data_IF_556523314438
#
_entry.id   IF_556523314438
#
_cell.length_a   1.000
_cell.length_b   1.000
_cell.length_c   1.000
_cell.angle_alpha   90.00
_cell.angle_beta   90.00
_cell.angle_gamma   90.00
#
_symmetry.space_group_name_H-M   'P 1'
#
loop_
_entity.id
_entity.type
_entity.pdbx_description
1 polymer ?
#
# COMPACT_ATOMS: atom_id res chain seq x y z
N UNK A 1 -0.86 13.37 -24.51
CA UNK A 1 -1.41 13.16 -24.54
C UNK A 1 -2.68 14.35 -24.33
N UNK A 2 -3.35 14.11 -25.09
CA UNK A 2 -4.35 15.89 -24.46
C UNK A 2 -5.14 15.71 -23.21
N UNK A 3 -5.21 16.80 -22.26
CA UNK A 3 -5.89 16.72 -21.41
C UNK A 3 -7.16 16.10 -21.40
N UNK A 4 -7.94 16.52 -22.40
CA UNK A 4 -9.28 15.90 -22.57
C UNK A 4 -9.52 14.35 -22.31
N UNK A 5 -8.26 13.49 -22.89
CA UNK A 5 -8.23 12.31 -22.66
C UNK A 5 -8.11 11.67 -21.38
N UNK A 6 -6.89 12.16 -20.55
CA UNK A 6 -6.49 12.30 -19.05
C UNK A 6 -7.67 12.00 -18.37
N UNK A 7 -9.01 13.67 -18.56
CA UNK A 7 -9.66 13.13 -17.95
C UNK A 7 -10.60 12.72 -18.11
N UNK A 8 -10.68 12.40 -19.24
CA UNK A 8 -12.11 11.06 -19.72
C UNK A 8 -11.83 9.83 -19.04
N UNK A 9 -10.49 9.35 -18.81
CA UNK A 9 -9.71 8.09 -18.21
C UNK A 9 -10.33 8.08 -17.12
N UNK A 10 -10.00 9.19 -16.11
CA UNK A 10 -9.99 8.95 -14.71
C UNK A 10 -11.92 9.19 -13.93
N UNK A 11 -11.72 8.38 -13.07
CA UNK A 11 -13.44 8.19 -12.46
C UNK A 11 -13.63 9.34 -12.09
N UNK A 12 -15.24 9.54 -11.97
CA UNK A 12 -16.20 10.77 -11.90
C UNK A 12 -15.70 11.80 -10.61
N UNK A 13 -15.36 11.42 -9.90
CA UNK A 13 -14.49 12.35 -8.19
C UNK A 13 -13.41 13.32 -9.11
N UNK A 14 -12.67 12.30 -9.39
CA UNK A 14 -11.03 12.74 -9.88
C UNK A 14 -11.28 13.81 -11.08
N UNK A 15 -12.25 13.52 -11.92
CA UNK A 15 -12.87 14.32 -13.16
C UNK A 15 -13.22 15.85 -12.27
N UNK A 16 -14.13 15.60 -11.27
CA UNK A 16 -14.80 17.06 -10.91
C UNK A 16 -13.56 17.94 -9.88
N UNK A 17 -12.57 17.29 -9.18
CA UNK A 17 -11.30 17.95 -8.70
C UNK A 17 -10.67 18.45 -9.91
N UNK A 18 -10.25 17.92 -10.51
CA UNK A 18 -9.15 18.07 -11.75
C UNK A 18 -9.87 19.42 -12.30
N UNK A 19 -11.51 19.29 -12.85
CA UNK A 19 -12.05 20.43 -13.18
C UNK A 19 -11.83 21.76 -12.71
N UNK A 20 -11.97 21.26 -10.77
CA UNK A 20 -12.43 22.71 -9.89
C UNK A 20 -10.65 23.00 -9.63
N UNK A 21 -9.49 22.44 -9.55
CA UNK A 21 -8.29 22.73 -9.93
C UNK A 21 -8.58 23.57 -11.11
N UNK A 22 -8.93 23.21 -12.24
CA UNK A 22 -8.65 23.83 -13.79
C UNK A 22 -9.47 25.46 -13.46
N UNK A 23 -10.33 25.39 -12.94
CA UNK A 23 -11.36 26.57 -12.61
C UNK A 23 -10.83 27.57 -11.57
N UNK A 24 -10.11 27.05 -10.44
CA UNK A 24 -9.23 27.52 -9.47
C UNK A 24 -8.25 28.48 -9.93
N UNK A 25 -7.14 27.50 -10.88
CA UNK A 25 -5.99 27.76 -11.56
C UNK A 25 -6.58 29.10 -13.08
N UNK A 26 -7.65 29.04 -13.47
CA UNK A 26 -7.71 29.62 -14.64
C UNK A 26 -8.53 31.39 -13.80
N UNK A 27 -8.97 31.33 -12.47
CA UNK A 27 -9.28 32.31 -11.98
C UNK A 27 -8.23 33.26 -11.15
N UNK A 28 -7.31 32.38 -10.86
CA UNK A 28 -5.80 32.53 -9.85
C UNK A 28 -5.08 33.11 -10.98
N UNK A 29 -4.67 32.78 -11.95
CA UNK A 29 -3.46 32.67 -13.02
C UNK A 29 -2.51 31.71 -12.35
N UNK A 30 -2.33 31.28 -10.76
CA UNK A 30 -1.35 30.58 -10.38
C UNK A 30 -1.85 29.28 -9.43
N UNK A 31 -1.33 28.24 -9.40
CA UNK A 31 -1.78 27.32 -8.81
C UNK A 31 -0.62 27.00 -7.64
N UNK A 32 -1.04 27.02 -6.14
CA UNK A 32 0.36 25.99 -5.53
C UNK A 32 0.41 24.76 -5.77
N UNK A 33 1.35 23.87 -5.79
CA UNK A 33 2.08 22.66 -5.40
C UNK A 33 0.88 22.43 -4.58
N UNK A 34 1.07 22.79 -2.95
CA UNK A 34 0.06 22.02 -1.63
C UNK A 34 -1.22 22.10 -2.08
N UNK A 35 -1.72 23.12 -3.04
CA UNK A 35 -3.22 23.09 -3.30
C UNK A 35 -3.53 21.59 -4.44
N UNK A 36 -2.27 22.06 -5.32
CA UNK A 36 -2.40 20.72 -6.23
C UNK A 36 -2.68 19.32 -5.43
N UNK A 37 -1.63 19.03 -4.49
CA UNK A 37 -1.43 18.17 -3.72
C UNK A 37 -2.51 17.73 -3.09
N UNK A 38 -2.85 18.63 -2.14
CA UNK A 38 -4.43 18.47 -1.31
C UNK A 38 -5.34 17.86 -2.29
N UNK A 39 -5.47 18.54 -3.18
CA UNK A 39 -6.54 18.21 -4.16
C UNK A 39 -6.35 16.76 -4.96
N UNK A 40 -5.19 16.61 -5.26
CA UNK A 40 -4.60 15.12 -5.88
C UNK A 40 -4.57 14.09 -4.38
N UNK A 41 -5.58 13.55 -4.13
CA UNK A 41 -5.92 13.30 -2.65
C UNK A 41 -4.72 12.06 -2.63
N UNK A 42 -4.05 11.36 -1.48
CA UNK A 42 -3.42 9.81 -1.67
C UNK A 42 -3.87 9.01 -2.34
N UNK A 43 -5.45 9.06 -3.18
CA UNK A 43 -6.16 8.31 -3.38
C UNK A 43 -5.95 7.83 -4.60
N UNK A 44 -5.40 8.89 -5.76
CA UNK A 44 -4.77 8.92 -7.10
C UNK A 44 -3.60 8.59 -7.59
N UNK A 45 -3.96 7.31 -7.95
CA UNK A 45 -2.60 6.31 -8.55
C UNK A 45 -2.46 6.84 -10.18
N UNK A 46 -1.89 8.24 -9.62
CA UNK A 46 -1.51 8.65 -11.17
C UNK A 46 -0.76 7.86 -11.82
N UNK A 47 0.14 7.02 -12.37
CA UNK A 47 1.15 6.24 -13.21
C UNK A 47 2.37 7.55 -13.52
N UNK A 48 3.59 7.54 -13.48
CA UNK A 48 4.50 7.80 -13.64
C UNK A 48 4.32 9.24 -14.90
N UNK A 49 3.52 8.73 -15.98
CA UNK A 49 3.35 9.79 -17.19
C UNK A 49 2.33 10.72 -17.22
N UNK A 50 0.95 10.24 -16.01
CA UNK A 50 -0.18 10.77 -15.72
C UNK A 50 0.07 12.40 -14.92
N UNK A 51 1.18 12.32 -14.18
CA UNK A 51 1.63 13.82 -13.80
C UNK A 51 2.52 14.84 -14.27
N UNK A 52 3.07 14.57 -14.77
CA UNK A 52 4.10 14.77 -16.15
C UNK A 52 3.16 15.50 -17.17
N UNK A 53 2.31 14.49 -17.16
CA UNK A 53 1.19 15.51 -18.87
C UNK A 53 0.04 16.14 -17.65
N UNK A 54 -0.34 16.23 -16.33
CA UNK A 54 -0.99 17.07 -15.74
C UNK A 54 -0.28 18.20 -15.67
N UNK A 55 0.57 18.44 -15.15
CA UNK A 55 1.87 19.32 -14.73
C UNK A 55 1.69 20.26 -16.14
N UNK A 56 2.23 19.77 -17.36
CA UNK A 56 2.27 19.97 -18.54
C UNK A 56 1.31 20.62 -19.54
N UNK A 57 0.34 19.68 -18.82
CA UNK A 57 -1.46 20.53 -18.89
C UNK A 57 -1.83 21.79 -18.53
N UNK A 58 -1.30 21.74 -16.88
CA UNK A 58 -2.16 23.23 -16.46
C UNK A 58 -0.95 24.18 -16.90
N UNK A 59 0.33 24.07 -17.24
CA UNK A 59 1.48 25.00 -18.26
C UNK A 59 0.83 24.91 -19.87
N UNK A 60 0.15 24.14 -20.17
CA UNK A 60 -0.42 24.50 -21.71
C UNK A 60 -1.57 25.68 -21.42
N UNK A 61 -2.27 25.32 -20.50
CA UNK A 61 -3.38 26.67 -20.34
C UNK A 61 -3.09 27.81 -19.71
N UNK A 62 -1.82 28.26 -19.29
CA UNK A 62 -1.53 29.42 -19.27
C UNK A 62 -1.43 29.39 -17.70
N UNK A 63 -1.39 28.25 -16.70
CA UNK A 63 -1.72 28.42 -15.55
C UNK A 63 -0.20 28.21 -14.86
N UNK A 64 0.48 28.76 -13.80
CA UNK A 64 1.93 29.20 -13.65
C UNK A 64 1.78 28.28 -11.88
N UNK A 65 2.43 26.83 -12.12
CA UNK A 65 2.39 26.38 -10.67
C UNK A 65 3.37 26.96 -9.88
N UNK A 66 3.16 27.42 -8.82
CA UNK A 66 4.47 27.75 -8.01
C UNK A 66 4.30 27.59 -6.73
N UNK A 67 5.42 27.54 -5.94
CA UNK A 67 5.46 26.60 -4.41
C UNK A 67 4.81 27.24 -3.37
N UNK A 68 4.58 29.10 -3.52
CA UNK A 68 3.78 29.99 -2.69
C UNK A 68 4.05 31.05 -3.26
N UNK A 69 2.44 31.48 -2.97
CA UNK A 69 1.98 32.71 -3.29
C UNK A 69 2.74 33.67 -2.20
N UNK A 70 3.50 34.71 -3.24
CA UNK A 70 4.08 36.00 -2.35
C UNK A 70 2.76 36.70 -2.15
N UNK A 71 2.84 36.75 -0.36
CA UNK A 71 1.83 37.96 -0.30
C UNK A 71 2.62 38.86 -0.38
N UNK A 72 2.32 39.71 -1.10
CA UNK A 72 3.01 41.62 -0.94
C UNK A 72 2.34 42.00 0.41
N UNK A 73 3.21 42.11 1.01
CA UNK A 73 2.69 43.11 2.19
C UNK A 73 1.88 44.77 1.78
N UNK A 74 0.61 44.47 2.78
CA UNK A 74 -0.17 45.42 2.56
C UNK A 74 -1.24 44.67 4.02
N UNK A 75 -1.11 45.50 4.41
CA UNK A 75 -1.39 45.11 6.35
C UNK A 75 -2.86 45.52 5.93
N UNK A 76 -4.39 44.55 6.15
CA UNK A 76 -4.96 44.58 7.17
C UNK A 76 -5.71 43.53 7.46
N UNK A 77 -6.09 43.18 8.79
CA UNK A 77 -6.70 41.89 9.43
C UNK A 77 -8.37 42.21 8.89
N UNK A 78 -8.32 40.86 8.08
CA UNK A 78 -9.65 39.43 8.50
C UNK A 78 -9.74 38.28 7.66
N UNK A 79 -9.23 38.02 8.73
CA UNK A 79 -9.37 36.21 8.53
C UNK A 79 -10.54 35.69 8.41
N UNK A 80 -11.05 34.93 7.61
CA UNK A 80 -12.38 34.12 7.71
C UNK A 80 -11.74 32.65 8.04
N UNK A 81 -12.23 32.50 9.15
CA UNK A 81 -12.41 30.77 9.74
C UNK A 81 -12.71 29.64 8.95
N UNK A 82 -13.19 29.19 7.60
CA UNK A 82 -14.13 28.77 6.84
C UNK A 82 -12.84 28.03 5.98
N UNK A 83 -11.63 28.17 6.05
CA UNK A 83 -10.60 27.26 5.60
C UNK A 83 -10.12 26.03 6.28
N UNK A 84 -9.88 26.99 7.39
CA UNK A 84 -9.23 25.96 8.95
C UNK A 84 -9.97 24.47 9.45
N UNK A 85 -11.50 24.30 8.79
CA UNK A 85 -12.05 23.23 8.89
C UNK A 85 -12.11 21.91 8.14
N UNK A 86 -11.60 22.44 7.08
CA UNK A 86 -11.47 20.94 6.15
C UNK A 86 -10.00 19.98 6.52
N UNK A 87 -9.23 20.53 6.82
CA UNK A 87 -7.79 19.99 6.73
C UNK A 87 -7.68 19.07 8.18
N UNK A 88 -8.94 18.15 8.79
CA UNK A 88 -8.43 17.74 9.91
C UNK A 88 -9.08 16.24 10.03
N UNK A 89 -9.53 15.84 8.68
CA UNK A 89 -10.43 14.83 8.32
C UNK A 89 -10.06 13.41 7.45
N UNK A 90 -8.03 13.02 8.24
CA UNK A 90 -7.68 11.69 7.75
C UNK A 90 -6.76 11.43 8.60
N UNK A 91 -7.31 10.74 9.79
CA UNK A 91 -6.21 9.74 10.27
C UNK A 91 -5.63 10.83 11.29
N UNK A 92 -6.11 11.39 12.46
CA UNK A 92 -5.33 12.00 13.39
C UNK A 92 -6.83 12.98 14.03
N UNK A 93 -7.06 11.43 15.10
CA UNK A 93 -7.78 12.19 16.30
C UNK A 93 -7.31 10.93 17.20
N UNK A 94 -6.14 11.21 17.64
CA UNK A 94 -5.96 10.99 19.33
C UNK A 94 -4.42 10.96 19.73
N UNK A 95 -4.00 12.02 19.53
CA UNK A 95 -2.75 12.63 20.07
C UNK A 95 -3.16 14.22 20.22
N UNK A 96 -3.02 14.37 21.49
CA UNK A 96 -3.87 15.79 22.42
C UNK A 96 -2.28 16.91 22.11
N UNK A 97 -2.97 17.91 22.19
CA UNK A 97 -1.89 19.30 22.74
C UNK A 97 -0.36 19.72 22.45
N UNK A 98 -0.41 20.12 21.81
CA UNK A 98 0.95 21.02 22.18
C UNK A 98 1.78 21.53 21.01
N UNK A 99 1.64 22.80 20.51
CA UNK A 99 2.55 23.43 19.63
C UNK A 99 2.02 23.81 18.06
N UNK A 100 1.12 24.65 18.14
CA UNK A 100 0.98 25.18 17.05
C UNK A 100 2.49 26.44 16.59
N UNK A 101 3.22 25.87 15.85
CA UNK A 101 4.68 26.48 15.53
C UNK A 101 4.21 26.60 13.90
N UNK A 102 4.12 28.00 13.11
CA UNK A 102 4.33 27.75 11.94
C UNK A 102 5.59 27.79 11.49
N UNK A 103 5.45 26.33 10.71
CA UNK A 103 6.61 26.09 9.90
C UNK A 103 6.01 25.23 8.47
N UNK A 104 6.17 25.93 7.33
CA UNK A 104 6.34 25.54 6.13
C UNK A 104 7.59 24.74 5.74
N UNK A 105 7.22 24.16 4.49
CA UNK A 105 8.53 22.93 3.92
C UNK A 105 9.99 23.07 4.14
N UNK A 106 10.51 24.56 4.85
CA UNK A 106 12.00 24.97 5.38
C UNK A 106 12.49 24.26 6.40
N UNK A 107 11.36 23.59 7.54
CA UNK A 107 11.60 22.87 8.71
C UNK A 107 12.55 21.81 8.33
N UNK A 108 13.18 21.54 7.14
CA UNK A 108 14.01 19.99 7.26
C UNK A 108 14.31 19.83 8.86
N UNK A 109 14.33 18.90 8.91
CA UNK A 109 14.62 18.50 10.75
C UNK A 109 16.08 18.95 11.12
N UNK A 110 16.04 19.94 11.85
CA UNK A 110 17.52 20.18 12.09
C UNK A 110 18.27 19.13 13.02
N UNK A 111 19.44 19.29 13.43
CA UNK A 111 20.25 18.50 14.33
C UNK A 111 19.88 18.11 15.38
N UNK A 112 18.67 19.26 16.30
CA UNK A 112 18.35 19.00 17.15
C UNK A 112 17.09 17.64 17.19
N UNK A 113 16.49 17.84 16.14
CA UNK A 113 15.03 17.17 15.96
C UNK A 113 15.46 15.81 15.68
N UNK A 114 16.44 15.18 15.39
CA UNK A 114 16.74 13.94 14.99
C UNK A 114 17.15 13.30 16.39
N UNK A 115 17.20 14.27 17.42
CA UNK A 115 17.74 14.06 19.04
C UNK A 115 16.60 13.57 19.69
N UNK A 116 15.63 13.92 19.13
CA UNK A 116 14.44 13.83 20.34
C UNK A 116 13.56 12.95 19.45
N UNK A 117 13.24 12.54 18.45
CA UNK A 117 12.54 11.32 18.05
C UNK A 117 12.04 10.74 19.05
N UNK A 118 11.40 10.75 20.33
CA UNK A 118 10.50 10.68 21.19
C UNK A 118 9.20 9.66 20.67
N UNK A 119 9.33 8.38 20.79
CA UNK A 119 8.16 7.53 20.69
C UNK A 119 8.13 6.96 19.45
N UNK A 120 9.42 6.61 18.74
CA UNK A 120 9.60 5.35 17.74
C UNK A 120 10.29 4.77 18.56
N UNK A 121 10.51 3.09 18.69
CA UNK A 121 11.18 2.50 18.89
C UNK A 121 12.50 2.33 18.01
N UNK A 122 13.28 3.22 18.47
CA UNK A 122 14.51 3.13 17.49
C UNK A 122 15.49 2.21 17.67
N UNK A 123 15.60 1.22 16.76
CA UNK A 123 16.68 0.05 16.54
C UNK A 123 18.20 0.60 16.62
N UNK A 124 19.11 -0.04 16.92
CA UNK A 124 20.61 0.47 16.57
C UNK A 124 20.80 1.08 15.23
N UNK A 125 20.41 0.02 14.33
CA UNK A 125 20.07 0.32 12.85
C UNK A 125 19.89 1.85 12.42
N UNK A 126 18.36 2.16 12.73
CA UNK A 126 17.59 3.27 12.48
C UNK A 126 18.56 5.12 13.25
N UNK A 127 18.92 4.28 14.24
CA UNK A 127 20.11 5.62 14.98
C UNK A 127 20.80 5.44 13.90
N UNK A 128 22.03 4.67 13.27
CA UNK A 128 23.54 4.67 12.84
C UNK A 128 22.82 5.35 11.29
N UNK A 129 21.99 4.95 10.34
CA UNK A 129 21.44 5.55 9.55
C UNK A 129 20.80 6.91 9.89
N UNK A 130 20.42 7.18 10.94
CA UNK A 130 19.99 8.63 10.98
C UNK A 130 21.30 9.71 10.98
N UNK A 131 22.24 9.10 11.83
CA UNK A 131 23.40 9.74 12.14
C UNK A 131 23.97 9.71 11.13
N UNK A 132 24.13 8.71 10.02
CA UNK A 132 25.02 9.05 8.76
C UNK A 132 24.39 9.52 7.31
N UNK A 133 23.04 9.99 7.83
CA UNK A 133 22.63 11.21 6.68
C UNK A 133 22.59 12.21 7.27
N UNK A 134 23.01 12.56 8.54
CA UNK A 134 22.88 14.17 9.27
C UNK A 134 24.52 14.71 8.90
N UNK A 135 25.44 13.54 8.99
CA UNK A 135 26.76 14.05 7.99
C UNK A 135 26.87 14.74 6.84
N UNK A 136 25.64 14.22 6.19
CA UNK A 136 25.82 14.83 4.73
C UNK A 136 25.00 16.74 4.97
N UNK A 137 25.86 18.01 4.21
CA UNK A 137 25.37 19.06 4.30
C UNK A 137 24.06 19.60 3.51
N UNK A 138 22.99 20.11 4.00
CA UNK A 138 21.96 20.67 2.99
C UNK A 138 22.29 21.27 2.07
N UNK A 139 22.10 21.49 0.53
CA UNK A 139 22.21 22.11 -0.53
C UNK A 139 21.40 23.80 -0.72
N UNK A 140 21.83 24.81 -0.99
CA UNK A 140 21.18 26.11 -1.51
C UNK A 140 20.50 25.86 -2.86
N UNK A 141 19.60 26.34 -3.49
CA UNK A 141 19.05 26.43 -4.43
C UNK A 141 20.16 26.38 -5.88
N UNK A 142 20.89 27.70 -5.39
CA UNK A 142 21.79 27.58 -6.79
C UNK A 142 22.95 26.20 -7.12
N UNK A 143 22.79 25.45 -5.96
CA UNK A 143 23.72 23.76 -6.14
C UNK A 143 23.07 22.89 -6.49
N UNK A 144 21.72 22.96 -6.39
CA UNK A 144 20.87 22.19 -6.95
C UNK A 144 20.77 22.02 -8.42
N UNK A 145 20.73 23.66 -8.86
CA UNK A 145 20.70 23.80 -10.19
C UNK A 145 22.24 23.49 -11.06
N UNK A 146 23.21 23.80 -9.88
CA UNK A 146 24.12 22.89 -10.56
C UNK A 146 24.67 21.68 -10.46
N UNK A 147 23.63 21.40 -9.83
CA UNK A 147 24.06 19.64 -9.79
C UNK A 147 23.23 18.76 -11.02
N UNK A 148 22.21 19.26 -11.02
CA UNK A 148 20.92 19.17 -12.12
C UNK A 148 21.43 19.49 -13.51
N UNK A 149 21.85 20.37 -13.77
CA UNK A 149 22.76 20.31 -15.31
C UNK A 149 24.12 19.58 -15.44
N UNK A 150 24.65 18.96 -14.35
CA UNK A 150 25.56 17.81 -14.43
C UNK A 150 25.17 16.62 -14.97
N UNK A 151 23.81 16.30 -13.95
CA UNK A 151 22.86 15.38 -13.96
C UNK A 151 22.98 14.90 -15.27
N UNK A 152 22.42 16.06 -15.66
CA UNK A 152 21.80 15.46 -17.71
C UNK A 152 23.13 15.56 -18.60
N UNK A 153 24.55 15.91 -18.28
CA UNK A 153 25.09 15.68 -18.85
C UNK A 153 26.10 13.66 -18.23
N UNK A 154 25.15 13.50 -17.73
CA UNK A 154 25.65 11.98 -17.38
C UNK A 154 26.34 12.03 -16.20
N UNK A 155 26.76 12.93 -15.25
CA UNK A 155 27.71 12.68 -14.08
C UNK A 155 26.99 12.24 -12.77
N UNK A 156 27.53 10.69 -12.59
CA UNK A 156 27.23 10.18 -11.19
C UNK A 156 27.03 10.30 -10.19
N UNK A 157 28.32 11.52 -9.97
CA UNK A 157 28.39 12.01 -8.68
C UNK A 157 27.61 13.32 -8.38
N UNK A 158 27.35 13.95 -9.59
CA UNK A 158 26.79 14.89 -9.20
C UNK A 158 25.07 14.08 -8.85
N UNK A 159 24.48 12.90 -9.23
CA UNK A 159 23.17 12.55 -8.62
C UNK A 159 23.49 11.91 -7.51
N UNK A 160 24.24 10.94 -7.11
CA UNK A 160 24.60 10.74 -6.16
C UNK A 160 24.73 11.78 -4.86
N UNK A 161 25.77 12.72 -5.21
CA UNK A 161 25.21 14.41 -4.32
C UNK A 161 24.01 14.42 -3.85
N UNK A 162 23.41 14.68 -5.20
CA UNK A 162 21.63 15.65 -5.03
C UNK A 162 20.79 14.41 -4.23
N UNK A 163 21.35 13.55 -4.33
CA UNK A 163 20.53 12.42 -3.78
C UNK A 163 20.77 12.29 -2.21
N UNK A 164 22.05 12.49 -1.61
CA UNK A 164 22.17 12.38 -0.28
C UNK A 164 21.94 13.23 0.64
N UNK A 165 21.87 14.48 0.00
CA UNK A 165 21.67 16.17 0.23
C UNK A 165 20.40 15.36 0.74
N UNK A 166 19.06 14.86 -0.08
CA UNK A 166 17.98 14.88 0.46
C UNK A 166 17.37 13.71 0.91
N UNK A 167 17.76 12.94 1.75
CA UNK A 167 17.92 11.68 2.25
C UNK A 167 17.24 12.20 3.71
N UNK A 168 17.60 13.15 3.96
CA UNK A 168 16.82 13.63 5.51
C UNK A 168 15.22 14.15 4.69
N UNK A 169 15.36 15.27 3.69
CA UNK A 169 14.01 15.06 3.53
C UNK A 169 12.81 13.58 3.81
N UNK A 170 13.43 12.54 2.66
CA UNK A 170 12.70 11.46 2.74
C UNK A 170 12.32 10.91 4.50
N UNK A 171 12.89 10.79 5.06
CA UNK A 171 12.77 10.52 6.81
C UNK A 171 11.99 11.47 7.21
N UNK A 172 11.51 12.36 7.04
CA UNK A 172 10.29 13.98 7.51
C UNK A 172 8.98 12.74 6.74
N UNK A 173 9.34 12.81 5.49
CA UNK A 173 7.97 12.09 5.16
C UNK A 173 7.54 10.74 5.59
N UNK A 174 8.64 9.91 5.25
CA UNK A 174 8.73 8.25 6.11
C UNK A 174 7.99 8.32 7.62
N UNK A 175 8.28 9.65 8.32
CA UNK A 175 8.12 9.45 10.05
C UNK A 175 6.32 9.66 9.64
N UNK A 176 5.60 10.23 8.53
CA UNK A 176 4.03 10.70 8.91
C UNK A 176 3.46 9.70 8.55
N UNK A 177 4.02 8.13 8.15
CA UNK A 177 3.41 6.90 7.76
C UNK A 177 3.53 6.03 8.59
N UNK A 178 4.69 6.39 9.30
CA UNK A 178 5.15 4.97 10.38
C UNK A 178 4.30 4.61 11.96
N UNK A 179 3.40 5.43 11.57
CA UNK A 179 2.47 5.09 12.69
C UNK A 179 1.17 4.50 12.17
N UNK A 180 1.06 4.19 11.19
CA UNK A 180 -0.24 4.31 10.06
C UNK A 180 -0.15 2.64 9.69
N UNK A 181 0.85 1.84 9.40
CA UNK A 181 1.56 1.09 8.50
C UNK A 181 1.96 0.01 9.29
N UNK A 182 2.00 -1.53 8.95
CA UNK A 182 2.77 -2.35 9.80
C UNK A 182 4.22 -2.60 9.70
N UNK A 183 4.23 -1.79 8.23
CA UNK A 183 5.91 -1.96 8.21
C UNK A 183 6.90 -1.51 8.26
N UNK A 184 8.53 -1.90 8.72
CA UNK A 184 9.39 -0.97 9.37
C UNK A 184 9.85 -0.08 9.29
N UNK A 185 9.85 1.34 9.83
CA UNK A 185 10.54 2.17 9.51
C UNK A 185 11.60 2.70 8.52
N UNK A 186 12.39 1.63 8.51
CA UNK A 186 13.17 1.70 7.68
C UNK A 186 13.08 1.03 6.68
N UNK A 187 12.07 0.04 6.24
CA UNK A 187 11.61 -0.22 4.83
C UNK A 187 10.78 0.70 4.41
N UNK A 188 10.17 1.73 4.74
CA UNK A 188 9.93 3.33 4.76
C UNK A 188 10.20 3.88 4.01
N UNK A 189 11.13 4.28 4.59
CA UNK A 189 12.65 5.06 4.35
C UNK A 189 13.27 4.80 2.95
N UNK A 190 13.29 3.20 3.09
CA UNK A 190 14.26 2.64 1.93
C UNK A 190 13.68 2.56 0.86
N UNK A 191 11.59 2.50 0.31
CA UNK A 191 10.70 2.88 -0.49
C UNK A 191 10.93 4.40 -0.91
N UNK A 192 11.03 4.90 0.22
CA UNK A 192 11.44 6.43 0.11
C UNK A 192 12.23 6.88 -0.62
N UNK A 193 13.85 6.12 -0.51
CA UNK A 193 14.69 6.31 -1.45
C UNK A 193 14.73 6.18 -2.59
N UNK A 194 13.91 5.00 -3.02
CA UNK A 194 13.55 4.68 -4.58
C UNK A 194 12.66 5.83 -4.86
N UNK A 195 11.40 5.91 -4.79
CA UNK A 195 10.94 7.45 -4.77
C UNK A 195 12.04 9.02 -4.87
N UNK A 196 12.64 9.21 -4.16
CA UNK A 196 13.75 10.15 -4.59
C UNK A 196 14.77 10.05 -5.80
N UNK A 197 15.46 8.69 -5.46
CA UNK A 197 15.76 8.31 -6.97
C UNK A 197 15.28 8.89 -8.11
N UNK A 198 14.10 8.12 -8.32
CA UNK A 198 13.35 8.02 -9.57
C UNK A 198 13.14 9.84 -9.76
N UNK A 199 13.22 10.92 -8.39
CA UNK A 199 12.70 12.34 -8.97
C UNK A 199 13.95 12.65 -9.07
N UNK A 200 15.22 12.27 -8.77
CA UNK A 200 16.13 12.99 -9.01
C UNK A 200 16.41 12.63 -10.75
N UNK A 201 16.03 11.23 -11.02
CA UNK A 201 16.39 10.97 -12.60
C UNK A 201 15.42 11.96 -13.18
N UNK A 202 14.35 12.52 -12.89
CA UNK A 202 13.31 12.65 -13.74
C UNK A 202 13.44 14.72 -13.76
N UNK A 203 14.20 14.84 -12.79
CA UNK A 203 14.18 16.49 -12.19
C UNK A 203 14.78 18.02 -13.35
N UNK A 204 13.40 18.58 -13.82
CA UNK A 204 14.02 19.52 -15.06
C UNK A 204 14.17 20.80 -13.86
N UNK A 205 15.49 21.18 -13.59
CA UNK A 205 15.65 22.56 -13.18
C UNK A 205 15.57 23.58 -13.92
N UNK A 206 14.67 23.85 -15.39
CA UNK A 206 14.22 24.67 -16.26
C UNK A 206 13.20 25.11 -15.72
N UNK A 207 12.10 24.56 -14.59
CA UNK A 207 10.83 24.91 -14.43
C UNK A 207 10.85 25.84 -13.02
N UNK A 208 11.81 25.90 -12.89
CA UNK A 208 12.19 27.25 -11.71
C UNK A 208 11.70 26.35 -10.07
N UNK A 209 11.35 25.24 -10.17
CA UNK A 209 11.12 24.81 -8.55
C UNK A 209 11.94 24.45 -8.09
N UNK A 210 11.66 24.31 -6.71
CA UNK A 210 12.72 23.80 -5.77
C UNK A 210 13.04 22.78 -5.81
N UNK A 211 13.45 21.73 -5.89
CA UNK A 211 14.14 20.23 -5.73
C UNK A 211 13.27 19.39 -4.80
N UNK A 212 13.22 20.03 -3.62
CA UNK A 212 12.47 19.75 -2.81
C UNK A 212 10.69 19.47 -2.57
N UNK A 213 9.84 20.59 -3.16
CA UNK A 213 8.89 19.96 -3.91
C UNK A 213 8.30 18.64 -5.07
N UNK A 214 8.90 19.09 -5.71
CA UNK A 214 9.40 17.89 -6.68
C UNK A 214 9.58 16.66 -5.57
N UNK A 215 10.44 16.29 -5.67
CA UNK A 215 10.69 14.77 -4.61
C UNK A 215 10.06 14.63 -3.66
N UNK A 216 9.53 15.20 -2.96
CA UNK A 216 8.47 15.61 -2.04
C UNK A 216 7.30 14.43 -2.35
N UNK A 217 6.98 14.56 -3.35
CA UNK A 217 5.33 13.98 -4.46
C UNK A 217 5.94 12.53 -4.66
N UNK A 218 7.23 12.06 -5.38
CA UNK A 218 7.59 10.97 -5.94
C UNK A 218 8.14 9.94 -4.68
N UNK A 219 8.41 10.81 -3.20
CA UNK A 219 8.84 9.93 -2.50
C UNK A 219 7.07 9.62 -1.36
N UNK A 220 6.50 10.27 -1.69
CA UNK A 220 5.52 10.06 -1.16
C UNK A 220 4.24 8.72 -2.17
N UNK A 221 4.25 8.77 -3.06
CA UNK A 221 3.82 8.12 -4.19
C UNK A 221 4.55 6.18 -3.55
N UNK A 222 6.06 6.71 -3.97
CA UNK A 222 6.43 5.74 -3.56
C UNK A 222 6.25 5.00 -2.56
N UNK A 223 6.11 5.35 -0.99
CA UNK A 223 5.41 5.11 0.33
C UNK A 223 4.32 4.43 0.36
N UNK A 224 3.79 5.00 -0.29
CA UNK A 224 2.05 4.71 -0.68
C UNK A 224 1.83 3.58 -1.30
N UNK A 225 2.24 3.63 -2.11
CA UNK A 225 2.40 2.45 -3.28
C UNK A 225 3.27 0.94 -2.45
N UNK A 226 4.50 0.93 -1.91
CA UNK A 226 4.63 0.33 -1.21
C UNK A 226 3.63 -0.18 0.16
N UNK A 227 3.75 0.86 0.90
CA UNK A 227 2.34 0.32 1.69
C UNK A 227 1.28 -0.74 1.48
N UNK A 228 0.64 -0.48 0.38
CA UNK A 228 -0.55 -1.03 -0.49
C UNK A 228 0.26 -2.55 -0.92
N UNK A 229 1.01 -2.78 -1.23
CA UNK A 229 2.32 -3.77 -2.33
C UNK A 229 2.25 -4.75 -1.13
N UNK A 230 2.88 -4.23 0.24
CA UNK A 230 3.77 -4.74 1.33
C UNK A 230 3.01 -4.70 2.28
N UNK A 231 2.28 -4.21 2.81
CA UNK A 231 1.53 -3.68 4.11
C UNK A 231 0.97 -4.54 4.65
N UNK A 232 0.24 -5.77 4.13
CA UNK A 232 -0.55 -6.64 4.40
C UNK A 232 -0.04 -8.32 3.97
N UNK A 233 -0.28 -9.29 5.46
CA UNK A 233 0.74 -10.56 5.50
C UNK A 233 0.00 -11.21 4.19
N UNK A 234 -1.36 -10.94 3.51
CA UNK A 234 -2.21 -11.36 2.35
C UNK A 234 -2.30 -10.58 1.19
N UNK A 235 -0.94 -10.73 0.47
CA UNK A 235 -1.35 -9.65 -0.64
C UNK A 235 -2.64 -8.81 -1.27
N UNK A 236 -3.09 -7.72 -1.04
CA UNK A 236 -4.18 -7.54 -1.85
C UNK A 236 -3.24 -6.50 -3.37
N UNK A 237 -4.23 -6.97 -4.07
CA UNK A 237 -3.97 -5.30 -5.82
C UNK A 237 -4.16 -4.27 -4.80
N UNK A 238 -3.87 -2.80 -5.70
CA UNK A 238 -3.34 -1.86 -4.97
C UNK A 238 -4.95 -1.34 -5.39
N UNK A 239 -5.31 -1.53 -6.62
CA UNK A 239 -6.75 -0.60 -6.75
C UNK A 239 -7.62 -1.19 -5.70
N UNK A 240 -7.66 -2.87 -4.91
CA UNK A 240 -8.36 -3.10 -4.09
C UNK A 240 -8.31 -2.52 -2.43
N UNK A 241 -7.20 -2.19 -2.47
CA UNK A 241 -6.46 -0.94 -1.21
C UNK A 241 -6.95 0.30 -1.39
N UNK A 242 -7.21 0.46 -2.55
CA UNK A 242 -7.86 1.96 -2.46
C UNK A 242 -9.30 1.87 -2.69
N UNK A 243 -10.13 0.91 -3.03
CA UNK A 243 -11.71 0.66 -2.93
C UNK A 243 -11.63 0.30 -1.16
N UNK A 244 -10.96 -0.75 -0.37
CA UNK A 244 -11.04 -0.42 0.68
C UNK A 244 -11.18 0.91 1.76
N UNK A 245 -10.19 1.70 1.33
CA UNK A 245 -9.41 3.23 2.06
C UNK A 245 -10.86 3.88 1.39
N UNK A 246 -11.35 4.36 0.21
CA UNK A 246 -12.21 5.14 -0.02
C UNK A 246 -13.57 4.54 0.60
N UNK A 247 -14.16 2.69 0.53
CA UNK A 247 -14.89 2.88 1.66
C UNK A 247 -14.74 3.09 3.33
N UNK A 248 -14.22 2.96 3.96
CA UNK A 248 -13.75 3.57 5.35
C UNK A 248 -13.58 5.09 5.52
N UNK A 249 -13.38 5.60 4.32
CA UNK A 249 -13.80 7.05 4.01
C UNK A 249 -14.69 7.54 4.06
N UNK A 250 -15.87 7.08 3.60
CA UNK A 250 -17.47 7.07 3.29
C UNK A 250 -18.03 6.35 4.17
N UNK A 251 -17.49 4.90 4.98
CA UNK A 251 -18.04 4.93 6.25
C UNK A 251 -17.88 5.97 7.99
N UNK A 252 -16.65 6.45 7.42
CA UNK A 252 -16.19 7.59 8.73
C UNK A 252 -17.77 8.99 8.66
N UNK A 253 -17.40 8.99 7.60
CA UNK A 253 -17.98 10.32 6.75
C UNK A 253 -19.92 10.17 6.93
N UNK A 254 -20.40 9.15 6.95
CA UNK A 254 -21.68 8.94 7.05
C UNK A 254 -21.81 8.18 8.24
N UNK A 255 -21.10 7.94 9.26
CA UNK A 255 -20.84 7.53 10.68
C UNK A 255 -20.83 8.97 11.41
N UNK A 256 -20.09 9.97 11.13
CA UNK A 256 -20.31 11.65 11.26
C UNK A 256 -21.40 12.44 11.10
N UNK A 257 -21.96 11.75 10.14
CA UNK A 257 -23.32 12.73 9.79
C UNK A 257 -24.66 11.75 10.42
N UNK A 258 -24.41 10.47 10.36
CA UNK A 258 -25.84 9.56 11.04
C UNK A 258 -25.61 9.71 12.54
N UNK A 259 -24.16 9.32 13.05
CA UNK A 259 -24.09 9.39 14.70
C UNK A 259 -24.14 7.82 15.00
N UNK A 260 -24.67 7.06 14.05
CA UNK A 260 -24.33 5.77 13.91
C UNK A 260 -23.23 4.88 12.89
N UNK A 261 -23.10 3.40 13.36
CA UNK A 261 -22.32 3.09 11.92
C UNK A 261 -23.22 2.44 10.69
N UNK A 262 -22.60 2.75 9.30
CA UNK A 262 -23.17 3.27 8.25
C UNK A 262 -23.91 1.30 7.84
N UNK A 263 -25.36 1.54 7.39
CA UNK A 263 -25.18 0.15 6.76
C UNK A 263 -24.74 0.15 5.60
N UNK A 264 -24.99 -1.03 4.63
CA UNK A 264 -23.97 -1.78 3.39
C UNK A 264 -24.84 -0.99 2.23
N UNK A 265 -26.30 -0.53 2.81
CA UNK A 265 -27.09 0.11 1.53
C UNK A 265 -26.83 1.58 1.05
N UNK A 266 -26.78 2.24 2.54
CA UNK A 266 -26.05 3.38 2.60
C UNK A 266 -24.76 4.01 1.85
N UNK A 267 -24.04 2.68 2.41
CA UNK A 267 -22.46 2.88 1.58
C UNK A 267 -22.49 2.77 0.20
N UNK A 268 -23.12 1.94 -0.32
CA UNK A 268 -23.87 2.03 -1.95
C UNK A 268 -24.64 3.01 -2.20
N UNK A 269 -25.33 3.65 -1.55
CA UNK A 269 -25.44 5.03 -1.95
C UNK A 269 -24.88 5.71 -2.35
N UNK A 270 -23.97 6.20 -0.99
CA UNK A 270 -22.82 6.97 -1.07
C UNK A 270 -21.34 6.69 -2.24
N UNK A 271 -21.40 5.27 -2.61
CA UNK A 271 -20.34 4.94 -3.54
C UNK A 271 -20.44 4.59 -4.86
N UNK A 272 -21.65 4.58 -5.28
CA UNK A 272 -22.35 4.05 -6.74
C UNK A 272 -22.13 2.54 -6.43
N UNK A 273 -22.08 1.76 -5.48
CA UNK A 273 -21.62 0.49 -5.55
C UNK A 273 -22.90 -0.41 -5.04
N UNK A 274 -23.02 -1.44 -5.80
CA UNK A 274 -24.04 -2.78 -5.56
C UNK A 274 -23.48 -3.23 -3.73
N UNK A 275 -24.79 -3.42 -3.15
CA UNK A 275 -24.36 -3.74 -1.74
C UNK A 275 -23.76 -5.07 -1.54
N UNK A 276 -24.27 -6.18 -2.86
CA UNK A 276 -23.30 -7.41 -3.09
C UNK A 276 -21.43 -7.12 -3.08
N UNK A 277 -20.94 -6.45 -3.37
CA UNK A 277 -19.41 -5.66 -4.17
C UNK A 277 -19.42 -5.10 -2.31
N UNK A 278 -19.78 -4.32 -1.53
CA UNK A 278 -19.69 -3.97 -0.35
C UNK A 278 -19.30 -4.65 0.50
N UNK A 279 -20.23 -5.83 0.53
CA UNK A 279 -20.25 -6.47 1.52
C UNK A 279 -18.85 -7.98 1.39
N UNK A 280 -18.59 -7.69 -0.38
CA UNK A 280 -17.28 -8.35 -0.54
C UNK A 280 -16.08 -7.78 0.14
N UNK A 281 -16.21 -6.92 0.06
CA UNK A 281 -15.19 -5.08 0.28
C UNK A 281 -14.72 -5.74 2.13
N UNK A 282 -16.03 -5.73 2.77
CA UNK A 282 -15.46 -5.96 3.96
C UNK A 282 -15.43 -7.17 4.41
N UNK A 283 -15.46 -7.93 3.63
CA UNK A 283 -14.64 -9.50 3.88
C UNK A 283 -13.08 -9.50 3.67
N UNK A 284 -13.22 -8.80 2.98
CA UNK A 284 -11.75 -8.72 1.96
C UNK A 284 -10.24 -8.11 3.13
N UNK A 285 -11.52 -6.54 4.07
CA UNK A 285 -10.36 -5.88 5.09
C UNK A 285 -9.87 -6.33 6.00
N UNK A 286 -10.03 -7.26 6.86
CA UNK A 286 -9.90 -7.53 7.64
C UNK A 286 -8.28 -7.97 7.55
N UNK A 287 -7.66 -7.76 8.57
CA UNK A 287 -6.03 -8.59 8.91
C UNK A 287 -5.99 -9.96 9.35
N UNK A 288 -5.43 -10.71 8.77
CA UNK A 288 -4.75 -12.09 9.79
C UNK A 288 -4.81 -11.68 11.40
N UNK A 289 -5.13 -12.59 12.11
CA UNK A 289 -4.66 -12.65 13.52
C UNK A 289 -3.30 -13.38 13.32
N UNK A 290 -2.69 -13.04 14.72
CA UNK A 290 -1.51 -13.52 15.06
C UNK A 290 -1.77 -15.37 16.17
N UNK A 291 -1.63 -16.56 15.53
CA UNK A 291 -1.31 -17.43 16.42
C UNK A 291 -1.01 -17.41 17.51
N UNK A 292 -0.18 -16.41 17.75
CA UNK A 292 0.74 -16.42 19.44
C UNK A 292 0.06 -15.40 19.69
N UNK A 293 -1.11 -14.70 19.49
CA UNK A 293 -2.03 -13.77 20.19
C UNK A 293 -2.38 -14.30 21.96
N UNK A 294 -1.86 -14.10 22.75
CA UNK A 294 -1.99 -14.37 24.44
C UNK A 294 -4.24 -14.64 24.25
N UNK A 295 -4.36 -15.84 24.85
CA UNK A 295 -6.14 -15.55 25.26
C UNK A 295 -6.07 -15.93 26.68
N UNK A 296 -7.06 -15.23 27.24
CA UNK A 296 -7.47 -15.05 28.67
C UNK A 296 -6.10 -14.30 29.76
N UNK A 297 -6.69 -13.99 30.78
CA UNK A 297 -6.33 -13.32 31.30
C UNK A 297 -5.03 -13.46 32.36
N UNK A 298 -4.51 -14.73 32.28
CA UNK A 298 -3.24 -15.16 32.66
C UNK A 298 -2.14 -15.15 31.74
N UNK A 299 -2.37 -15.29 30.42
CA UNK A 299 -1.34 -15.10 29.08
C UNK A 299 -0.85 -16.57 28.55
N UNK A 300 -1.13 -17.43 29.61
CA UNK A 300 -0.63 -18.75 29.49
C UNK A 300 -1.06 -19.42 28.17
N UNK A 301 -1.41 -19.39 27.75
CA UNK A 301 -2.70 -19.80 26.47
C UNK A 301 -3.00 -18.84 25.39
N UNK A 302 -2.21 -19.23 24.06
CA UNK A 302 -2.44 -18.91 22.64
C UNK A 302 -3.21 -19.40 21.84
N UNK A 303 -3.70 -18.65 21.12
CA UNK A 303 -4.87 -18.83 19.76
C UNK A 303 -4.67 -20.37 19.16
N UNK A 304 -3.14 -19.70 18.69
CA UNK A 304 -3.16 -21.57 17.77
C UNK A 304 -3.42 -22.85 18.63
N UNK A 305 -3.43 -22.71 19.99
CA UNK A 305 -3.84 -24.17 21.13
C UNK A 305 -5.43 -24.39 21.09
N UNK A 306 -5.61 -23.40 20.57
CA UNK A 306 -7.76 -23.74 20.42
C UNK A 306 -7.80 -24.14 18.80
N UNK A 307 -6.60 -23.70 18.16
CA UNK A 307 -7.30 -24.65 16.35
C UNK A 307 -7.47 -25.93 16.51
N UNK A 308 -8.49 -26.57 16.13
CA UNK A 308 -8.28 -27.84 15.88
C UNK A 308 -7.85 -28.46 14.49
N UNK A 309 -6.92 -29.33 14.47
CA UNK A 309 -6.53 -29.65 13.05
C UNK A 309 -7.60 -30.59 12.40
N UNK A 310 -8.25 -30.23 11.35
CA UNK A 310 -9.19 -30.65 10.55
C UNK A 310 -8.90 -31.70 9.54
N UNK A 311 -7.62 -31.73 9.48
CA UNK A 311 -7.53 -32.65 8.35
C UNK A 311 -6.72 -34.40 9.63
N UNK A 312 -6.38 -34.25 10.61
CA UNK A 312 -6.06 -35.28 11.30
C UNK A 312 -6.75 -36.33 11.43
N UNK A 313 -7.06 -37.51 10.76
CA UNK A 313 -8.11 -38.84 10.83
C UNK A 313 -8.21 -38.56 11.99
N UNK A 314 -10.05 -38.91 12.78
CA UNK A 314 -10.56 -39.70 14.30
C UNK A 314 -9.85 -40.57 13.88
N UNK A 315 -9.40 -40.84 15.28
CA UNK A 315 -9.09 -42.43 15.87
C UNK A 315 -10.07 -43.36 15.52
N UNK A 316 -11.61 -43.12 15.51
CA UNK A 316 -12.17 -44.09 15.50
C UNK A 316 -12.31 -44.78 14.25
N UNK A 317 -12.17 -43.42 13.45
CA UNK A 317 -12.19 -43.62 11.36
C UNK A 317 -11.01 -44.66 11.14
N UNK A 318 -9.45 -43.96 11.68
CA UNK A 318 -8.29 -45.18 11.57
C UNK A 318 -8.24 -46.59 11.94
N UNK A 319 -9.18 -46.87 12.87
CA UNK A 319 -9.86 -47.60 13.83
C UNK A 319 -10.30 -48.73 12.56
N UNK A 320 -12.12 -47.84 12.24
CA UNK A 320 -12.66 -48.95 11.51
C UNK A 320 -12.05 -48.83 10.14
N UNK A 321 -10.93 -48.16 9.96
CA UNK A 321 -10.76 -48.46 8.04
C UNK A 321 -9.48 -49.90 8.52
N UNK A 322 -8.48 -49.42 9.50
CA UNK A 322 -7.99 -50.70 9.60
C UNK A 322 -8.55 -52.00 9.26
N UNK A 323 -9.72 -52.24 10.74
CA UNK A 323 -10.27 -53.36 10.61
C UNK A 323 -11.08 -53.59 8.87
N UNK A 324 -11.66 -52.99 8.66
CA UNK A 324 -12.02 -53.02 7.15
C UNK A 324 -11.06 -53.47 5.89
N UNK A 325 -9.86 -53.02 6.30
CA UNK A 325 -8.30 -53.47 5.81
C UNK A 325 -8.23 -54.73 6.00
N UNK A 326 -8.42 -55.40 7.06
CA UNK A 326 -7.96 -56.86 7.56
C UNK A 326 -9.01 -57.32 6.71
N UNK A 327 -10.45 -57.22 7.23
CA UNK A 327 -11.34 -57.36 6.53
C UNK A 327 -11.14 -58.11 5.05
N UNK A 328 -11.22 -57.16 4.33
CA UNK A 328 -10.79 -57.09 2.76
C UNK A 328 -9.66 -57.65 2.46
N UNK A 329 -9.03 -57.66 3.12
CA UNK A 329 -7.76 -58.75 3.01
C UNK A 329 -8.15 -60.16 3.28
N UNK A 330 -8.72 -61.13 4.13
CA UNK A 330 -9.22 -62.21 4.35
C UNK A 330 -9.71 -62.59 3.30
N UNK A 331 -10.99 -61.68 2.82
CA UNK A 331 -11.87 -62.01 1.76
C UNK A 331 -10.70 -62.21 0.34
N UNK A 332 -10.24 -61.36 0.21
CA UNK A 332 -9.38 -61.69 -1.15
C UNK A 332 -8.36 -62.90 -1.42
N UNK A 333 -7.95 -62.75 0.16
CA UNK A 333 -7.41 -64.34 0.32
C UNK A 333 -8.20 -65.94 -0.01
N UNK A 334 -8.89 -65.77 -0.43
CA UNK A 334 -10.16 -66.62 -0.52
C UNK A 334 -10.17 -66.81 -2.46
N UNK A 335 -9.63 -65.76 -3.17
CA UNK A 335 -9.08 -65.63 -4.34
C UNK A 335 -8.23 -66.48 -5.16
N UNK A 336 -8.03 -66.89 -6.45
CA UNK A 336 -6.55 -67.22 -7.03
C UNK A 336 -5.60 -65.99 -6.94
N UNK A 337 -4.32 -66.18 -6.25
CA UNK A 337 -3.25 -65.56 -6.55
C UNK A 337 -3.21 -63.91 -7.68
N UNK A 338 -3.88 -64.44 -9.09
CA UNK A 338 -3.85 -63.21 -10.06
C UNK A 338 -5.25 -62.55 -9.49
N UNK A 339 -6.11 -63.10 -9.63
CA UNK A 339 -7.17 -62.40 -9.34
C UNK A 339 -7.35 -61.36 -8.01
N UNK A 340 -6.49 -61.78 -7.12
CA UNK A 340 -5.66 -61.05 -6.08
C UNK A 340 -4.86 -59.81 -6.23
N UNK A 341 -4.46 -60.07 -6.68
CA UNK A 341 -3.21 -59.49 -7.55
C UNK A 341 -3.86 -57.69 -8.55
N UNK A 342 -4.65 -58.22 -9.48
CA UNK A 342 -5.34 -57.85 -10.53
C UNK A 342 -6.74 -56.91 -9.32
N UNK A 343 -7.13 -57.03 -8.24
CA UNK A 343 -8.03 -55.97 -7.79
C UNK A 343 -7.00 -55.24 -6.78
N UNK A 344 -5.88 -55.85 -6.33
CA UNK A 344 -5.11 -55.06 -5.35
C UNK A 344 -4.69 -53.64 -6.21
N UNK A 345 -4.07 -54.06 -7.30
CA UNK A 345 -3.64 -53.23 -8.41
C UNK A 345 -4.76 -52.13 -8.96
N UNK A 346 -5.42 -52.95 -9.41
CA UNK A 346 -6.49 -51.71 -9.82
C UNK A 346 -7.47 -51.12 -8.65
N UNK A 347 -7.56 -51.38 -7.17
CA UNK A 347 -8.17 -50.62 -6.46
C UNK A 347 -7.21 -49.24 -5.44
N UNK A 348 -5.60 -50.02 -5.60
CA UNK A 348 -5.01 -49.04 -5.26
C UNK A 348 -4.70 -49.78 -3.63
N UNK A 349 -4.70 -50.89 -2.73
CA UNK A 349 -4.62 -51.48 -1.68
C UNK A 349 -3.88 -51.59 -1.36
N UNK A 350 -2.46 -51.34 -1.90
CA UNK A 350 -1.12 -51.82 -1.82
C UNK A 350 -0.34 -50.81 -1.79
N UNK A 351 -0.57 -50.13 -2.80
CA UNK A 351 0.06 -48.32 -2.91
C UNK A 351 -0.42 -47.46 -3.40
N UNK A 352 -2.20 -47.01 -2.71
CA UNK A 352 -3.12 -45.65 -2.91
C UNK A 352 -3.17 -45.87 -4.12
N UNK A 353 -2.32 -46.14 -4.94
CA UNK A 353 -3.07 -45.34 -6.45
C UNK A 353 -3.74 -46.41 -7.47
N UNK A 354 -4.87 -45.95 -7.53
CA UNK A 354 -6.28 -47.03 -8.37
C UNK A 354 -5.45 -46.53 -9.88
N UNK A 355 -5.27 -48.01 -10.63
CA UNK A 355 -4.70 -48.24 -11.81
C UNK A 355 -6.12 -48.77 -13.18
N UNK A 356 -6.01 -48.25 -14.10
CA UNK A 356 -7.03 -48.24 -15.29
C UNK A 356 -6.79 -49.79 -15.46
N UNK A 357 -7.66 -50.02 -16.25
CA UNK A 357 -8.07 -51.28 -16.60
C UNK A 357 -6.73 -51.96 -17.33
N UNK A 358 -6.10 -50.78 -18.25
CA UNK A 358 -5.37 -51.82 -19.26
C UNK A 358 -3.94 -51.13 -18.86
N UNK A 359 -3.75 -50.62 -17.90
CA UNK A 359 -2.75 -50.80 -17.37
C UNK A 359 -2.00 -51.85 -16.39
N UNK A 360 -3.33 -52.17 -15.76
CA UNK A 360 -3.33 -53.66 -15.14
C UNK A 360 -2.89 -54.71 -16.19
N UNK A 361 -4.11 -54.30 -17.38
CA UNK A 361 -3.83 -55.59 -18.46
C UNK A 361 -2.16 -55.68 -18.89
N UNK A 362 -1.10 -54.28 -19.12
CA UNK A 362 -0.06 -54.42 -19.47
C UNK A 362 1.00 -55.32 -18.47
N UNK A 363 0.74 -54.80 -16.93
CA UNK A 363 1.22 -55.41 -16.31
C UNK A 363 1.29 -57.16 -16.27
N UNK A 364 0.11 -57.64 -16.19
CA UNK A 364 -0.01 -59.12 -16.54
C UNK A 364 0.01 -59.47 -17.97
N UNK A 365 0.20 -58.44 -19.00
CA UNK A 365 0.26 -58.66 -20.30
C UNK A 365 -1.05 -59.83 -21.18
N UNK A 366 -1.94 -59.28 -20.19
CA UNK A 366 -3.43 -59.39 -21.01
C UNK A 366 -4.60 -58.60 -21.72
N UNK A 367 -5.35 -59.42 -22.12
CA UNK A 367 -6.17 -57.51 -23.04
C UNK A 367 -7.17 -56.64 -21.67
N UNK A 368 -7.40 -55.90 -21.66
CA UNK A 368 -8.55 -55.08 -21.24
C UNK A 368 -9.65 -56.21 -20.77
N UNK A 369 -9.90 -56.67 -21.78
CA UNK A 369 -11.55 -57.18 -21.68
C UNK A 369 -11.02 -58.24 -21.01
N UNK A 370 -10.06 -59.52 -20.62
CA UNK A 370 -9.51 -60.16 -20.34
C UNK A 370 -9.80 -60.05 -18.01
N UNK A 371 -9.07 -58.53 -18.14
CA UNK A 371 -9.04 -58.43 -17.25
C UNK A 371 -10.31 -57.79 -16.12
N UNK A 372 -11.15 -57.19 -17.21
CA UNK A 372 -12.69 -56.73 -16.55
C UNK A 372 -13.76 -58.32 -16.50
#
# INVERSE_FOLDING_TARGET
MELDQLVESAPADEKARIEKLLAQGKTSGTLTYDQINDSLSDDIDLDDVGIESLLDAFEGQGIKVVDKVEDGDDGNGHRSDAVESLNRGWLFDSVSSGDTGKGGVDSVLRKDDLATMEGIPIDDAVRMYLHDIGKVSLLTSSQEVSLAKRIEQGDMGAKRQLTEANLRLVVSIAKKYSARTTMSFLDLIQEGNIGLIRAVEKFDFRKGYKFSTYATWWIRQAITRAIADQGRTIRIPVHMVETINRLLKASRQLMQRLGREPTPEELGAELDMTVDRINEIIRIAPEPLSLETPVGEQEDSHLGEFIEDAKADSPSEVASNTVLRKQLESVLATLNEREREVLKLRFGLNDGYARTLEEVGRVFQVTRERIR
#
